data_IF_682461076560
#
_entry.id   IF_682461076560
#
_cell.length_a   1.000
_cell.length_b   1.000
_cell.length_c   1.000
_cell.angle_alpha   90.00
_cell.angle_beta   90.00
_cell.angle_gamma   90.00
#
_symmetry.space_group_name_H-M   'P 1'
#
loop_
_entity.id
_entity.type
_entity.pdbx_description
1 polymer ?
#
# COMPACT_ATOMS: atom_id res chain seq x y z
N UNK A 1 7.59 -6.72 32.99
CA UNK A 1 7.70 -7.16 31.70
C UNK A 1 6.03 -7.63 31.70
N UNK A 2 5.48 -6.77 31.07
CA UNK A 2 3.77 -7.62 30.61
C UNK A 2 4.32 -8.37 29.79
N UNK A 3 3.59 -9.96 30.67
CA UNK A 3 3.54 -11.57 29.43
C UNK A 3 2.26 -11.23 28.69
N UNK A 4 2.54 -12.53 27.95
CA UNK A 4 1.76 -12.76 26.92
C UNK A 4 -0.23 -12.77 27.31
N UNK A 5 -0.84 -11.48 27.84
CA UNK A 5 -2.05 -12.61 27.72
C UNK A 5 -2.90 -13.33 27.49
N UNK A 6 -2.36 -14.64 27.56
CA UNK A 6 -3.36 -15.94 26.20
C UNK A 6 -4.73 -16.36 26.76
N UNK A 7 -5.56 -15.81 27.81
CA UNK A 7 -6.37 -15.98 27.98
C UNK A 7 -7.63 -14.95 27.49
N UNK A 8 -7.04 -13.78 27.69
CA UNK A 8 -7.69 -12.40 27.36
C UNK A 8 -7.22 -12.15 25.44
N UNK A 9 -6.32 -12.49 25.12
CA UNK A 9 -6.44 -12.80 23.71
C UNK A 9 -7.25 -13.46 22.73
N UNK A 10 -7.43 -15.07 24.05
CA UNK A 10 -7.62 -16.11 23.06
C UNK A 10 -9.30 -15.33 22.85
N UNK A 11 -10.14 -15.30 24.01
CA UNK A 11 -11.21 -14.07 24.51
C UNK A 11 -11.71 -13.21 23.09
N UNK A 12 -10.68 -12.55 23.12
CA UNK A 12 -10.34 -11.40 22.09
C UNK A 12 -10.78 -11.79 21.25
N UNK A 13 -10.23 -13.17 20.50
CA UNK A 13 -10.26 -13.63 18.83
C UNK A 13 -11.58 -14.09 19.16
N UNK A 14 -12.24 -15.02 20.24
CA UNK A 14 -13.52 -15.51 20.04
C UNK A 14 -14.68 -14.61 20.25
N UNK A 15 -14.32 -14.05 20.94
CA UNK A 15 -16.02 -12.81 21.39
C UNK A 15 -16.24 -11.94 20.32
N UNK A 16 -15.46 -11.53 19.02
CA UNK A 16 -15.69 -10.88 18.04
C UNK A 16 -17.19 -11.74 16.86
N UNK A 17 -17.67 -10.74 16.57
CA UNK A 17 -19.29 -11.10 15.12
C UNK A 17 -18.73 -12.14 14.19
N UNK A 18 -17.47 -12.69 14.10
CA UNK A 18 -16.49 -13.46 13.10
C UNK A 18 -15.36 -14.84 13.77
N UNK A 19 -15.76 -15.38 14.72
CA UNK A 19 -14.94 -16.19 15.69
C UNK A 19 -13.87 -16.50 14.66
N UNK A 20 -12.67 -16.68 15.28
CA UNK A 20 -11.46 -17.23 14.94
C UNK A 20 -11.66 -18.93 15.46
N UNK A 21 -11.17 -19.80 15.01
CA UNK A 21 -11.31 -21.21 15.16
C UNK A 21 -9.93 -21.40 16.20
N UNK A 22 -11.19 -22.13 17.34
CA UNK A 22 -9.48 -22.26 18.37
C UNK A 22 -7.88 -22.97 17.81
N UNK A 23 -8.04 -23.87 16.78
CA UNK A 23 -7.31 -24.75 16.43
C UNK A 23 -6.19 -23.17 15.68
N UNK A 24 -6.66 -22.19 14.92
CA UNK A 24 -5.97 -21.21 14.58
C UNK A 24 -5.70 -20.33 15.57
N UNK A 25 -6.61 -20.33 16.66
CA UNK A 25 -5.57 -19.65 17.57
C UNK A 25 -4.63 -20.07 18.25
N UNK A 26 -4.80 -21.70 18.74
CA UNK A 26 -3.35 -22.06 19.09
C UNK A 26 -2.64 -22.13 18.39
N UNK A 27 -2.26 -22.46 16.93
CA UNK A 27 -1.23 -21.80 15.97
C UNK A 27 -0.65 -20.04 15.80
N UNK A 28 -1.85 -19.41 16.04
CA UNK A 28 -1.10 -17.80 16.16
C UNK A 28 -1.15 -17.41 17.28
N UNK A 29 -1.44 -18.48 18.24
CA UNK A 29 -0.49 -17.80 19.74
C UNK A 29 0.87 -18.25 20.04
N UNK A 30 1.40 -19.38 19.43
CA UNK A 30 2.82 -19.54 19.68
C UNK A 30 4.01 -18.67 18.37
N UNK A 31 3.25 -17.80 17.73
CA UNK A 31 3.93 -17.08 17.02
C UNK A 31 4.06 -15.67 18.31
N UNK A 32 3.01 -15.41 18.55
CA UNK A 32 3.40 -14.68 19.48
C UNK A 32 4.35 -14.57 20.63
N UNK A 33 4.01 -15.88 21.16
CA UNK A 33 4.78 -16.38 22.21
C UNK A 33 6.39 -16.28 21.74
N UNK A 34 6.63 -17.34 20.92
CA UNK A 34 8.11 -16.91 20.07
C UNK A 34 8.64 -15.63 20.20
N UNK A 35 7.55 -14.37 19.26
CA UNK A 35 7.92 -13.18 19.26
C UNK A 35 8.30 -12.19 21.16
N UNK A 36 7.75 -13.17 21.93
CA UNK A 36 7.60 -12.60 23.20
C UNK A 36 9.33 -13.26 23.78
N UNK A 37 9.42 -14.33 23.63
CA UNK A 37 10.86 -15.11 23.94
C UNK A 37 11.94 -13.79 23.45
N UNK A 38 11.58 -13.82 21.48
CA UNK A 38 13.11 -13.15 20.61
C UNK A 38 13.36 -11.85 21.62
N UNK A 39 11.88 -11.15 22.16
CA UNK A 39 11.79 -9.61 22.70
C UNK A 39 12.33 -9.95 24.32
N UNK A 40 12.17 -10.82 25.15
CA UNK A 40 13.39 -11.07 26.24
C UNK A 40 14.65 -11.40 25.98
N UNK A 41 14.91 -11.73 25.02
CA UNK A 41 16.11 -12.05 24.66
C UNK A 41 17.20 -10.90 24.67
N UNK A 42 16.03 -9.63 24.63
CA UNK A 42 16.94 -8.16 23.85
C UNK A 42 16.26 -7.10 24.81
N UNK A 43 16.07 -7.75 26.15
CA UNK A 43 15.08 -6.93 26.66
C UNK A 43 14.37 -5.80 26.68
N UNK A 44 13.48 -6.42 25.74
CA UNK A 44 12.18 -5.87 25.23
C UNK A 44 11.28 -6.12 25.90
N UNK A 45 9.54 -5.92 25.60
CA UNK A 45 8.55 -6.27 25.90
C UNK A 45 7.48 -6.15 24.53
N UNK A 46 6.26 -7.40 24.36
CA UNK A 46 5.18 -6.79 23.38
C UNK A 46 4.50 -5.46 23.60
N UNK A 47 4.48 -4.55 24.69
CA UNK A 47 3.77 -3.13 25.18
C UNK A 47 5.06 -2.61 24.18
N UNK A 48 6.51 -2.85 24.52
CA UNK A 48 7.61 -1.76 23.70
C UNK A 48 8.27 -2.43 23.19
N UNK A 49 7.57 -3.65 22.08
CA UNK A 49 8.02 -3.47 20.53
C UNK A 49 7.49 -2.41 19.42
N UNK A 50 8.76 -2.22 18.73
CA UNK A 50 8.44 -1.32 17.53
C UNK A 50 8.68 -1.64 16.38
N UNK A 51 8.82 -1.09 14.88
CA UNK A 51 9.11 -1.05 13.88
C UNK A 51 10.59 -2.01 13.52
N UNK A 52 11.40 -1.63 14.63
CA UNK A 52 12.75 -1.93 14.96
C UNK A 52 13.21 -3.46 15.81
N UNK A 53 11.94 -4.00 15.95
CA UNK A 53 12.25 -5.17 16.62
C UNK A 53 11.24 -6.58 15.73
N UNK A 54 10.31 -5.58 15.16
CA UNK A 54 9.22 -6.30 14.11
C UNK A 54 10.24 -7.23 12.90
N UNK A 55 10.94 -5.63 12.14
CA UNK A 55 12.10 -6.40 11.30
C UNK A 55 12.90 -7.27 11.37
N UNK A 56 13.24 -7.10 12.84
CA UNK A 56 14.39 -8.33 13.27
C UNK A 56 13.58 -9.57 13.62
N UNK A 57 11.89 -9.88 13.74
CA UNK A 57 11.83 -10.83 14.31
C UNK A 57 11.32 -11.52 12.71
N UNK A 58 10.99 -10.52 11.83
CA UNK A 58 10.66 -11.12 10.42
C UNK A 58 11.73 -11.68 9.77
N UNK A 59 12.98 -11.15 9.94
CA UNK A 59 14.00 -12.16 9.66
C UNK A 59 14.31 -13.25 10.02
N UNK A 60 13.92 -13.44 11.14
CA UNK A 60 13.72 -15.14 12.29
C UNK A 60 12.95 -15.93 11.58
N UNK A 61 11.61 -15.07 11.40
CA UNK A 61 10.74 -16.13 10.36
C UNK A 61 10.90 -16.07 8.77
N UNK A 62 11.77 -15.46 8.41
CA UNK A 62 11.80 -15.77 6.98
C UNK A 62 12.87 -16.70 7.21
N UNK A 63 14.02 -16.98 8.11
CA UNK A 63 15.04 -17.79 7.52
C UNK A 63 14.45 -19.19 8.22
N UNK A 64 13.66 -19.19 9.46
CA UNK A 64 12.94 -20.35 9.57
C UNK A 64 12.15 -21.35 8.68
N UNK A 65 11.28 -20.14 7.45
CA UNK A 65 10.30 -20.46 6.79
C UNK A 65 9.12 -20.51 7.63
N UNK A 66 8.84 -19.40 8.63
CA UNK A 66 7.41 -19.11 9.26
C UNK A 66 6.81 -17.69 8.65
N UNK A 67 7.61 -17.07 7.80
CA UNK A 67 6.78 -15.91 7.32
C UNK A 67 5.46 -16.39 6.46
N UNK A 68 4.70 -16.65 7.30
CA UNK A 68 3.59 -16.52 6.23
C UNK A 68 2.31 -15.57 6.71
N UNK A 69 1.31 -15.31 6.37
CA UNK A 69 0.42 -14.20 6.02
C UNK A 69 -0.21 -14.50 7.48
N UNK A 70 -0.72 -15.56 8.07
CA UNK A 70 -1.07 -15.98 9.26
C UNK A 70 -0.22 -15.67 10.19
N UNK A 71 1.49 -15.97 10.36
CA UNK A 71 1.87 -15.60 11.02
C UNK A 71 2.18 -13.89 11.18
N UNK A 72 1.91 -13.11 10.55
CA UNK A 72 1.89 -11.83 10.48
C UNK A 72 0.59 -11.13 10.68
N UNK A 73 -0.67 -11.98 10.44
CA UNK A 73 -1.87 -11.32 10.63
C UNK A 73 -2.11 -11.62 12.50
N UNK A 74 -1.08 -13.03 13.20
CA UNK A 74 -1.21 -13.44 14.27
C UNK A 74 -0.25 -11.95 15.32
N UNK A 75 0.66 -11.11 14.88
CA UNK A 75 1.37 -10.32 15.20
C UNK A 75 0.68 -9.15 15.77
N UNK A 76 0.54 -8.56 14.48
CA UNK A 76 -0.82 -7.29 14.28
C UNK A 76 -1.64 -7.75 15.57
N UNK A 77 -2.87 -8.54 15.08
CA UNK A 77 -4.13 -9.04 16.21
C UNK A 77 -3.71 -9.07 17.23
N UNK A 78 -2.70 -9.05 17.99
CA UNK A 78 -2.26 -9.30 19.21
C UNK A 78 -1.71 -7.95 19.39
N UNK A 79 -1.00 -7.02 18.74
CA UNK A 79 -0.51 -5.40 19.04
C UNK A 79 -1.61 -4.86 18.82
N UNK A 80 -2.70 -4.73 18.16
CA UNK A 80 -3.81 -4.06 18.52
C UNK A 80 -4.92 -4.73 19.75
N UNK A 81 -4.59 -5.72 20.39
CA UNK A 81 -5.45 -6.51 21.36
C UNK A 81 -4.58 -5.76 22.30
N UNK A 82 -3.59 -5.77 22.42
CA UNK A 82 -2.63 -5.09 23.63
C UNK A 82 -2.38 -3.30 23.60
N UNK A 83 -3.02 -2.87 22.51
CA UNK A 83 -3.13 -1.51 22.01
C UNK A 83 -1.91 -0.39 21.63
N UNK A 84 -0.84 -1.72 21.91
CA UNK A 84 0.42 -1.34 20.84
C UNK A 84 0.16 -0.71 19.47
N UNK A 85 0.01 0.58 18.81
CA UNK A 85 0.16 0.66 17.31
C UNK A 85 1.29 0.62 16.77
N UNK A 86 1.92 0.60 17.22
CA UNK A 86 3.51 0.87 16.75
C UNK A 86 3.85 -0.51 15.81
N UNK A 87 3.43 -1.93 17.23
CA UNK A 87 3.87 -2.92 17.06
C UNK A 87 2.75 -3.17 15.49
N UNK A 88 1.18 -3.02 15.45
CA UNK A 88 0.06 -3.02 15.04
C UNK A 88 0.57 -2.31 13.20
N UNK A 89 1.27 -1.06 13.35
CA UNK A 89 1.48 -0.31 11.69
C UNK A 89 2.91 -1.14 11.64
N UNK A 90 3.39 -1.70 12.34
CA UNK A 90 5.08 -2.24 11.32
C UNK A 90 4.77 -3.61 10.78
N UNK A 91 4.03 -4.08 11.07
CA UNK A 91 3.30 -5.70 10.86
C UNK A 91 2.53 -5.29 9.68
N UNK A 92 2.10 -4.34 9.44
CA UNK A 92 1.21 -3.98 8.51
C UNK A 92 1.99 -3.44 7.22
N UNK A 93 3.21 -3.17 7.75
CA UNK A 93 4.32 -2.25 6.48
C UNK A 93 4.68 -3.33 5.86
N UNK A 94 5.09 -4.62 6.79
CA UNK A 94 5.82 -5.96 5.96
C UNK A 94 4.46 -6.26 5.04
N UNK A 95 3.39 -6.52 5.11
CA UNK A 95 2.73 -7.11 4.68
C UNK A 95 2.14 -6.20 3.43
N UNK A 96 2.33 -4.28 3.46
CA UNK A 96 1.70 -4.18 2.54
C UNK A 96 2.98 -3.88 1.12
N UNK A 97 2.13 -3.87 -0.11
CA UNK A 97 2.61 -4.43 -1.34
C UNK A 97 3.02 -5.89 -1.51
N UNK A 98 3.40 -6.87 -0.60
CA UNK A 98 3.95 -8.34 -0.36
C UNK A 98 4.12 -8.67 -1.74
N UNK A 99 2.60 -8.90 -2.60
CA UNK A 99 3.11 -9.37 -3.66
C UNK A 99 2.93 -8.50 -4.88
N UNK A 100 3.48 -7.40 -5.15
CA UNK A 100 4.16 -6.44 -5.99
C UNK A 100 5.17 -7.15 -7.03
N UNK A 101 6.20 -7.63 -6.23
CA UNK A 101 7.17 -8.53 -7.13
C UNK A 101 6.97 -9.85 -8.19
N UNK A 102 6.13 -10.46 -7.04
CA UNK A 102 5.15 -11.43 -7.86
C UNK A 102 4.32 -10.67 -8.83
N UNK A 103 3.46 -10.06 -8.73
CA UNK A 103 2.89 -9.47 -9.80
C UNK A 103 3.58 -8.87 -11.20
N UNK A 104 4.24 -8.43 -10.36
CA UNK A 104 5.31 -7.79 -11.52
C UNK A 104 6.11 -8.79 -12.42
N UNK A 105 6.58 -9.78 -11.81
CA UNK A 105 7.63 -11.41 -12.39
C UNK A 105 5.87 -11.68 -13.43
N UNK A 106 4.78 -11.75 -13.27
CA UNK A 106 3.66 -12.40 -13.67
C UNK A 106 3.65 -11.60 -15.49
N UNK A 107 3.47 -10.45 -14.63
CA UNK A 107 2.95 -9.39 -15.76
C UNK A 107 4.04 -9.15 -16.88
N UNK A 108 5.48 -9.43 -16.13
CA UNK A 108 6.47 -8.78 -17.41
C UNK A 108 6.57 -10.83 -18.23
N UNK A 109 5.93 -11.45 -17.79
CA UNK A 109 5.61 -12.82 -18.72
C UNK A 109 4.23 -12.58 -19.70
N UNK A 110 3.86 -11.99 -19.75
CA UNK A 110 2.21 -11.60 -20.00
C UNK A 110 2.19 -10.93 -21.47
N UNK A 111 3.09 -9.52 -20.51
CA UNK A 111 3.31 -8.52 -21.95
C UNK A 111 4.17 -8.33 -22.74
N UNK A 112 5.20 -9.41 -22.19
CA UNK A 112 6.52 -9.54 -22.85
C UNK A 112 7.27 -10.77 -23.43
N UNK A 113 7.90 -11.64 -23.05
CA UNK A 113 8.09 -13.11 -22.65
C UNK A 113 8.57 -13.39 -21.42
N UNK A 114 8.56 -15.19 -21.48
CA UNK A 114 9.20 -15.73 -20.35
C UNK A 114 10.65 -15.45 -20.34
N UNK A 115 11.80 -15.24 -21.29
CA UNK A 115 13.12 -15.06 -21.02
C UNK A 115 13.33 -13.52 -21.22
N UNK A 116 12.80 -12.69 -21.28
CA UNK A 116 12.72 -11.05 -20.93
C UNK A 116 12.65 -11.20 -19.58
N UNK A 117 11.31 -11.56 -18.99
CA UNK A 117 10.93 -12.04 -17.28
C UNK A 117 12.38 -12.47 -16.73
N UNK A 118 12.62 -13.48 -17.36
CA UNK A 118 13.54 -14.36 -16.26
C UNK A 118 14.91 -13.51 -16.33
N UNK A 119 15.09 -12.24 -17.68
CA UNK A 119 16.29 -11.67 -16.92
C UNK A 119 16.05 -10.58 -16.24
N UNK A 120 14.98 -10.04 -16.33
CA UNK A 120 14.81 -9.32 -15.27
C UNK A 120 14.17 -9.23 -13.80
N UNK A 121 13.06 -10.58 -13.71
CA UNK A 121 12.91 -10.96 -12.57
C UNK A 121 12.53 -12.33 -12.67
N UNK A 122 13.31 -13.43 -12.19
CA UNK A 122 13.06 -15.13 -12.34
C UNK A 122 12.93 -15.24 -11.05
N UNK A 123 11.99 -16.11 -11.33
CA UNK A 123 11.12 -16.95 -9.33
C UNK A 123 11.80 -16.98 -8.55
N UNK A 124 12.88 -17.85 -8.61
CA UNK A 124 14.31 -17.77 -7.72
C UNK A 124 14.42 -16.13 -6.83
N UNK A 125 14.59 -15.47 -7.55
CA UNK A 125 14.79 -13.95 -7.06
C UNK A 125 13.37 -13.33 -6.45
N UNK A 126 12.13 -13.86 -6.43
CA UNK A 126 11.22 -13.22 -5.76
C UNK A 126 11.88 -12.81 -4.41
N UNK A 127 11.60 -11.88 -4.16
CA UNK A 127 11.23 -11.07 -2.23
C UNK A 127 10.47 -12.68 -1.27
N UNK A 128 10.68 -12.95 0.09
CA UNK A 128 10.11 -13.28 0.66
C UNK A 128 8.69 -12.09 0.91
N UNK A 129 7.74 -12.98 1.76
CA UNK A 129 6.81 -12.21 2.27
C UNK A 129 7.65 -11.51 4.24
N UNK A 130 7.66 -10.44 4.00
CA UNK A 130 8.01 -10.02 5.35
C UNK A 130 9.14 -9.25 4.99
N UNK A 131 9.62 -9.20 4.16
CA UNK A 131 11.32 -8.18 3.61
C UNK A 131 10.74 -6.64 4.47
N UNK A 132 11.92 -6.22 4.96
CA UNK A 132 11.61 -4.81 5.73
C UNK A 132 11.43 -3.70 4.34
N UNK A 133 10.98 -2.56 4.35
CA UNK A 133 10.56 -1.74 3.71
C UNK A 133 11.90 -1.14 3.17
N UNK A 134 12.88 -1.15 4.23
CA UNK A 134 14.55 -0.60 3.52
C UNK A 134 15.41 -1.44 3.15
N UNK A 135 14.95 -2.75 2.77
CA UNK A 135 15.70 -3.65 2.29
C UNK A 135 14.99 -4.02 0.59
N UNK A 136 13.17 -3.77 0.81
CA UNK A 136 12.45 -3.95 -0.72
C UNK A 136 13.03 -2.70 -1.37
N UNK A 137 13.47 -1.31 -1.19
CA UNK A 137 14.04 -0.67 -2.19
C UNK A 137 15.07 -1.38 -3.07
N UNK A 138 15.97 -2.04 -2.59
CA UNK A 138 17.40 -2.38 -2.94
C UNK A 138 17.01 -3.42 -4.08
N UNK A 139 15.96 -4.43 -3.76
CA UNK A 139 15.18 -5.11 -5.13
C UNK A 139 14.89 -3.98 -5.80
N UNK A 140 14.14 -3.46 -5.82
CA UNK A 140 13.32 -2.67 -6.74
C UNK A 140 13.92 -1.78 -7.67
N UNK A 141 15.22 -1.10 -6.95
CA UNK A 141 16.28 -0.63 -7.65
C UNK A 141 16.82 -1.78 -8.98
N UNK A 142 17.32 -2.96 -8.52
CA UNK A 142 18.00 -3.92 -9.22
C UNK A 142 17.05 -4.25 -10.41
N UNK A 143 15.82 -4.39 -9.77
CA UNK A 143 14.90 -5.14 -11.07
C UNK A 143 14.44 -3.99 -12.02
N UNK A 144 14.32 -2.38 -11.59
CA UNK A 144 14.03 -1.34 -12.29
C UNK A 144 15.27 -1.34 -13.59
N UNK A 145 16.50 -1.65 -12.77
CA UNK A 145 17.63 -1.80 -13.77
C UNK A 145 17.81 -2.66 -14.61
N UNK A 146 17.36 -3.88 -14.44
CA UNK A 146 17.30 -4.67 -15.35
C UNK A 146 16.48 -4.97 -16.12
N UNK A 147 15.36 -3.88 -15.90
CA UNK A 147 14.09 -3.81 -16.81
C UNK A 147 14.25 -2.58 -18.13
N UNK A 148 14.87 -1.43 -17.51
CA UNK A 148 15.13 -0.55 -18.45
C UNK A 148 16.92 -1.01 -19.30
N UNK A 149 17.22 -2.29 -19.18
CA UNK A 149 18.41 -3.19 -20.25
C UNK A 149 17.59 -3.71 -20.83
N UNK A 150 16.33 -4.82 -20.40
CA UNK A 150 16.15 -5.92 -21.43
C UNK A 150 14.78 -5.13 -21.96
N UNK A 151 13.93 -4.16 -21.25
CA UNK A 151 12.38 -3.87 -22.09
C UNK A 151 13.09 -2.28 -22.72
N UNK A 152 11.67 -2.16 -23.81
CA UNK A 152 11.59 -0.62 -24.12
C UNK A 152 10.64 0.19 -23.19
N UNK A 153 10.93 1.38 -23.13
CA UNK A 153 9.87 2.09 -22.06
C UNK A 153 8.59 2.15 -22.26
N UNK A 154 8.23 1.62 -23.37
CA UNK A 154 6.24 1.57 -23.94
C UNK A 154 6.66 0.02 -22.98
N UNK A 155 7.10 -0.76 -22.97
CA UNK A 155 7.09 -1.85 -22.83
C UNK A 155 7.22 -1.99 -20.77
N UNK A 156 8.01 -1.07 -20.14
CA UNK A 156 7.95 -0.63 -19.07
C UNK A 156 6.62 -0.66 -18.44
N UNK A 157 6.73 0.84 -19.08
CA UNK A 157 5.41 1.72 -18.93
C UNK A 157 4.07 0.50 -18.93
N UNK A 158 3.93 0.08 -19.81
CA UNK A 158 2.69 -0.79 -20.12
C UNK A 158 2.73 -2.14 -18.90
N UNK A 159 3.86 -2.95 -18.42
CA UNK A 159 3.94 -3.64 -17.46
C UNK A 159 3.81 -3.46 -15.81
N UNK A 160 4.61 -1.88 -15.65
CA UNK A 160 4.14 -1.39 -14.70
C UNK A 160 2.62 -0.92 -14.07
N UNK A 161 2.30 -0.24 -15.18
CA UNK A 161 0.66 0.34 -15.03
C UNK A 161 0.08 -1.16 -15.09
N UNK A 162 -0.06 -2.51 -15.80
CA UNK A 162 -0.74 -3.56 -15.11
C UNK A 162 -0.22 -4.21 -14.44
N UNK A 163 0.71 -3.74 -13.07
CA UNK A 163 0.95 -3.96 -11.99
C UNK A 163 0.08 -3.97 -10.47
N UNK A 164 -0.42 -2.16 -10.77
CA UNK A 164 -1.26 -1.66 -10.35
C UNK A 164 -1.01 -2.10 -8.73
N UNK A 165 -0.04 -2.14 -7.95
CA UNK A 165 -0.02 -2.62 -6.66
C UNK A 165 -0.44 -3.83 -5.65
N UNK A 166 -0.52 -4.99 -7.32
CA UNK A 166 -1.17 -6.24 -7.29
C UNK A 166 -2.33 -6.36 -6.57
N UNK A 167 -3.47 -5.50 -7.19
CA UNK A 167 -4.46 -6.11 -6.75
C UNK A 167 -5.16 -6.39 -7.72
N UNK A 168 -6.33 -7.29 -7.21
CA UNK A 168 -6.51 -8.08 -7.73
C UNK A 168 -7.51 -7.45 -9.54
N UNK A 169 -8.15 -7.83 -10.52
CA UNK A 169 -9.23 -7.21 -11.36
C UNK A 169 -10.26 -6.54 -10.73
N UNK A 170 -10.93 -7.60 -9.82
CA UNK A 170 -12.31 -7.66 -9.17
C UNK A 170 -12.30 -6.65 -8.42
N UNK A 171 -11.24 -6.03 -7.83
CA UNK A 171 -10.55 -4.85 -6.38
C UNK A 171 -11.48 -3.97 -6.73
N UNK A 172 -12.27 -3.42 -8.10
CA UNK A 172 -13.67 -2.38 -8.09
C UNK A 172 -14.90 -3.10 -8.35
N UNK A 173 -14.53 -4.38 -8.13
CA UNK A 173 -16.48 -4.33 -8.27
C UNK A 173 -17.28 -3.66 -8.25
N UNK A 174 -18.33 -3.13 -8.43
CA UNK A 174 -19.62 -2.51 -8.29
C UNK A 174 -19.54 -0.91 -8.62
N UNK A 175 -17.73 -1.02 -9.26
CA UNK A 175 -18.04 0.88 -9.71
C UNK A 175 -18.36 1.16 -11.13
N UNK A 176 -18.85 0.15 -12.02
CA UNK A 176 -18.84 0.21 -13.02
C UNK A 176 -21.09 0.69 -12.82
N UNK A 177 -21.64 0.18 -12.03
CA UNK A 177 -22.94 0.19 -11.24
C UNK A 177 -22.83 1.67 -10.70
N UNK A 178 -22.04 2.19 -10.40
CA UNK A 178 -22.24 3.17 -9.61
C UNK A 178 -22.13 4.02 -10.54
N UNK A 179 -21.55 3.93 -11.52
CA UNK A 179 -21.08 4.96 -12.60
C UNK A 179 -22.50 4.97 -13.57
N UNK A 180 -22.87 3.65 -13.79
CA UNK A 180 -24.20 3.73 -14.63
C UNK A 180 -25.61 4.40 -13.87
N UNK A 181 -25.48 4.21 -12.56
CA UNK A 181 -26.62 4.99 -11.86
C UNK A 181 -25.98 6.59 -11.77
N UNK A 182 -25.14 7.06 -12.11
CA UNK A 182 -24.88 8.66 -11.56
C UNK A 182 -25.62 8.97 -12.82
N UNK A 183 -25.28 8.68 -14.12
CA UNK A 183 -25.87 8.85 -15.69
C UNK A 183 -25.40 9.76 -15.99
N UNK A 184 -23.69 10.69 -16.11
CA UNK A 184 -22.92 10.31 -16.17
C UNK A 184 -21.33 10.94 -15.29
N UNK A 185 -20.16 11.26 -15.84
CA UNK A 185 -18.79 11.46 -15.79
C UNK A 185 -18.74 12.62 -14.21
N UNK A 186 -19.44 13.59 -14.57
CA UNK A 186 -19.60 15.06 -13.72
C UNK A 186 -20.47 14.33 -12.17
N UNK A 187 -21.45 13.76 -12.67
CA UNK A 187 -22.43 13.19 -11.80
C UNK A 187 -21.46 12.55 -10.91
N UNK A 188 -21.19 11.13 -11.48
CA UNK A 188 -20.41 9.94 -11.01
C UNK A 188 -19.08 10.77 -10.27
N UNK A 189 -18.66 11.71 -10.35
CA UNK A 189 -17.03 12.38 -9.76
C UNK A 189 -17.55 12.79 -8.74
N UNK A 190 -18.68 13.63 -8.93
CA UNK A 190 -19.81 14.82 -7.58
C UNK A 190 -20.00 13.33 -6.51
N UNK A 191 -20.37 12.28 -6.85
CA UNK A 191 -20.59 11.36 -6.28
C UNK A 191 -19.68 10.98 -5.45
N UNK A 192 -18.66 10.05 -6.55
CA UNK A 192 -17.51 9.86 -5.27
C UNK A 192 -16.75 10.75 -4.63
N UNK A 193 -15.91 11.87 -5.21
CA UNK A 193 -15.82 12.89 -3.61
C UNK A 193 -16.71 13.14 -2.22
N UNK A 194 -18.30 13.31 -3.02
CA UNK A 194 -19.06 13.59 -1.55
C UNK A 194 -19.12 12.30 -0.74
N UNK A 195 -18.80 10.91 -1.17
CA UNK A 195 -18.31 9.75 -0.74
C UNK A 195 -16.70 9.42 0.07
N UNK A 196 -16.19 10.12 -0.89
CA UNK A 196 -14.60 9.74 -0.57
C UNK A 196 -14.43 10.97 1.11
N UNK A 197 -15.14 12.17 1.19
CA UNK A 197 -15.36 12.89 2.24
C UNK A 197 -15.56 12.46 3.23
N UNK A 198 -17.15 11.33 3.12
CA UNK A 198 -17.75 10.91 3.63
C UNK A 198 -17.29 9.89 4.94
N UNK A 199 -16.09 9.14 3.95
CA UNK A 199 -15.30 7.83 4.59
C UNK A 199 -14.13 8.81 5.63
N UNK A 200 -13.42 9.70 5.17
CA UNK A 200 -12.80 10.45 5.82
C UNK A 200 -12.96 11.24 7.10
N UNK A 201 -14.67 11.61 7.46
CA UNK A 201 -15.07 12.11 8.11
C UNK A 201 -15.63 11.10 9.17
N UNK A 202 -15.81 10.02 8.85
CA UNK A 202 -16.60 8.92 9.25
C UNK A 202 -15.15 8.21 10.55
N UNK A 203 -14.27 7.89 9.42
CA UNK A 203 -12.97 7.40 10.46
C UNK A 203 -12.18 8.50 11.28
N UNK A 204 -12.52 10.12 11.05
CA UNK A 204 -12.25 10.68 12.16
C UNK A 204 -13.54 10.70 13.33
N UNK A 205 -14.35 11.06 13.09
CA UNK A 205 -15.30 10.96 14.25
C UNK A 205 -15.68 9.65 14.83
N UNK A 206 -15.28 8.61 14.45
CA UNK A 206 -15.37 7.30 15.11
C UNK A 206 -13.73 7.01 15.51
N UNK A 207 -12.65 7.81 15.40
CA UNK A 207 -11.57 7.70 15.73
C UNK A 207 -10.66 6.09 15.28
N UNK A 208 -10.95 5.51 14.06
CA UNK A 208 -10.72 4.56 13.17
C UNK A 208 -9.77 5.07 12.77
N UNK A 209 -8.51 4.23 11.89
CA UNK A 209 -7.65 4.33 10.90
C UNK A 209 -8.06 4.47 9.38
N UNK A 210 -7.87 5.32 8.48
CA UNK A 210 -7.69 5.16 7.55
C UNK A 210 -6.57 4.34 6.45
N UNK A 211 -7.00 3.47 5.96
CA UNK A 211 -5.80 2.55 6.14
C UNK A 211 -4.63 2.41 7.43
N UNK A 212 -3.87 2.94 7.21
CA UNK A 212 -3.08 3.18 8.34
C UNK A 212 -2.48 4.62 9.20
N UNK A 213 -3.48 5.64 9.14
CA UNK A 213 -3.57 6.88 9.36
C UNK A 213 -4.69 7.10 9.75
N UNK A 214 -4.61 7.70 11.53
CA UNK A 214 -5.76 8.44 11.96
C UNK A 214 -5.73 10.02 10.91
N UNK A 215 -7.33 10.29 10.73
CA UNK A 215 -7.99 11.60 10.01
C UNK A 215 -7.99 12.86 11.32
N UNK A 216 -7.59 13.68 11.16
CA UNK A 216 -8.28 14.77 11.77
C UNK A 216 -9.03 15.96 10.80
N UNK A 217 -9.27 16.84 11.80
CA UNK A 217 -10.00 18.18 10.94
C UNK A 217 -9.04 18.71 9.93
N UNK A 218 -7.84 18.81 9.90
CA UNK A 218 -6.58 19.45 9.32
C UNK A 218 -6.90 18.45 7.87
N UNK A 219 -6.67 17.33 8.07
CA UNK A 219 -6.92 16.43 6.96
C UNK A 219 -8.27 16.77 6.26
N UNK A 220 -9.12 16.59 6.95
CA UNK A 220 -10.45 16.65 6.50
C UNK A 220 -10.62 17.77 5.37
N UNK A 221 -10.29 19.04 5.94
CA UNK A 221 -10.07 20.31 5.36
C UNK A 221 -9.26 20.83 3.96
N UNK A 222 -8.24 19.64 3.73
CA UNK A 222 -7.01 19.88 3.04
C UNK A 222 -7.88 19.18 2.25
N UNK A 223 -8.32 17.89 1.94
CA UNK A 223 -8.93 17.28 0.88
C UNK A 223 -9.91 17.77 0.91
N UNK A 224 -11.12 18.77 1.40
CA UNK A 224 -12.10 19.48 0.72
C UNK A 224 -11.72 20.66 0.37
N UNK A 225 -10.71 21.32 0.19
CA UNK A 225 -9.98 22.58 -0.41
C UNK A 225 -9.34 21.99 -1.50
N UNK A 226 -9.16 20.85 -2.04
CA UNK A 226 -8.60 20.14 -3.19
C UNK A 226 -9.76 19.13 -4.10
N UNK A 227 -10.17 19.89 -4.82
CA UNK A 227 -11.14 18.88 -5.83
C UNK A 227 -10.29 17.14 -6.64
N UNK A 228 -9.13 17.91 -6.78
CA UNK A 228 -8.03 16.77 -7.07
C UNK A 228 -7.33 15.41 -6.40
N UNK A 229 -6.99 15.86 -5.00
CA UNK A 229 -6.76 15.03 -4.23
C UNK A 229 -7.74 14.02 -3.88
N UNK A 230 -7.59 12.37 -3.54
CA UNK A 230 -7.94 11.22 -3.37
C UNK A 230 -8.87 11.07 -4.46
N UNK A 231 -10.13 11.77 -4.69
CA UNK A 231 -10.88 11.59 -6.07
C UNK A 231 -10.51 11.83 -7.15
N UNK A 232 -9.99 12.84 -7.72
CA UNK A 232 -9.36 13.23 -8.66
C UNK A 232 -10.45 14.27 -9.20
N UNK A 233 -10.19 15.32 -9.82
CA UNK A 233 -10.44 16.61 -10.58
C UNK A 233 -10.73 16.76 -12.50
N UNK A 234 -12.01 16.94 -13.19
CA UNK A 234 -12.41 16.41 -14.45
C UNK A 234 -11.83 17.56 -14.66
N UNK A 235 -11.04 18.12 -16.07
CA UNK A 235 -9.93 19.08 -16.39
C UNK A 235 -10.53 18.94 -18.04
N UNK A 236 -11.24 19.25 -18.82
CA UNK A 236 -11.77 19.05 -20.32
C UNK A 236 -11.83 17.59 -20.00
N UNK A 237 -11.31 16.75 -20.84
CA UNK A 237 -11.25 15.42 -21.41
C UNK A 237 -9.88 14.29 -20.50
N UNK A 238 -9.68 15.25 -19.55
CA UNK A 238 -8.84 14.14 -18.69
C UNK A 238 -9.26 14.32 -17.08
N UNK A 239 -9.00 13.16 -16.47
CA UNK A 239 -9.21 13.57 -14.84
C UNK A 239 -7.58 13.42 -14.44
N UNK A 240 -7.58 14.52 -13.46
CA UNK A 240 -6.09 14.82 -12.69
C UNK A 240 -6.37 14.47 -11.65
N UNK A 241 -5.42 13.83 -11.24
CA UNK A 241 -5.94 13.08 -9.77
C UNK A 241 -4.67 13.15 -9.67
N UNK A 242 -4.45 13.74 -7.87
CA UNK A 242 -3.29 14.01 -7.26
C UNK A 242 -3.60 12.61 -5.93
N UNK A 243 -2.85 11.74 -5.40
CA UNK A 243 -3.39 11.01 -4.30
C UNK A 243 -2.99 11.84 -3.15
N UNK A 244 -3.90 11.24 -2.24
CA UNK A 244 -3.66 11.64 -0.93
C UNK A 244 -2.13 11.33 -0.43
N UNK A 245 -1.50 11.97 0.80
CA UNK A 245 -0.57 11.71 1.10
C UNK A 245 -0.83 10.01 1.99
N UNK A 246 0.24 9.80 1.97
CA UNK A 246 0.72 8.67 3.14
C UNK A 246 -0.12 8.76 4.24
N UNK A 247 1.22 9.75 5.14
CA UNK A 247 0.64 10.09 6.60
C UNK A 247 0.00 11.45 5.96
N UNK A 248 -0.88 11.82 6.01
CA UNK A 248 -1.05 13.14 5.48
C UNK A 248 -1.25 14.18 6.71
N UNK A 249 -1.11 14.26 8.08
CA UNK A 249 -1.23 14.86 9.49
C UNK A 249 0.21 15.02 9.17
N UNK A 250 1.13 14.14 8.75
CA UNK A 250 2.92 14.51 9.12
C UNK A 250 3.32 15.24 7.92
N UNK A 251 2.71 14.85 6.69
CA UNK A 251 2.79 15.74 5.26
C UNK A 251 2.63 17.46 5.93
N UNK A 252 1.37 17.47 6.11
CA UNK A 252 0.94 18.75 6.44
C UNK A 252 1.86 20.01 7.29
N UNK A 253 2.54 18.68 8.71
CA UNK A 253 3.09 19.04 9.55
C UNK A 253 4.60 19.40 9.18
N UNK A 254 5.20 18.63 8.05
CA UNK A 254 6.60 18.73 7.68
C UNK A 254 6.97 19.91 7.05
N UNK A 255 8.05 20.30 7.70
CA UNK A 255 8.85 21.80 6.96
C UNK A 255 9.82 21.49 5.93
N UNK A 256 10.66 20.02 6.59
CA UNK A 256 11.39 19.62 5.46
C UNK A 256 10.86 19.00 4.36
N UNK A 257 11.34 19.14 2.94
CA UNK A 257 10.83 18.92 1.99
C UNK A 257 11.13 17.32 1.47
N UNK A 258 12.51 17.12 1.97
CA UNK A 258 12.56 15.62 2.33
C UNK A 258 11.46 14.10 2.99
N UNK A 259 11.22 15.45 4.01
CA UNK A 259 10.32 14.50 5.01
C UNK A 259 8.92 14.53 4.34
N UNK A 260 8.72 15.67 3.87
CA UNK A 260 7.22 15.62 3.20
C UNK A 260 7.27 15.19 2.12
N UNK A 261 7.78 14.66 1.16
CA UNK A 261 7.90 13.43 -0.39
C UNK A 261 7.71 12.05 0.39
N UNK A 262 8.53 12.13 1.69
CA UNK A 262 8.37 10.91 2.24
C UNK A 262 7.24 10.07 2.99
N UNK A 263 6.44 11.38 3.78
CA UNK A 263 4.96 11.24 3.82
C UNK A 263 4.00 10.90 2.88
N UNK A 264 4.45 11.72 1.84
CA UNK A 264 3.68 11.95 0.54
C UNK A 264 3.77 10.47 -0.40
N UNK A 265 4.63 9.44 0.07
CA UNK A 265 4.70 8.44 -1.06
C UNK A 265 4.31 7.10 -0.06
N UNK A 266 3.32 6.61 -1.02
CA UNK A 266 2.46 5.48 -0.20
C UNK A 266 3.79 3.77 -0.98
N UNK A 267 4.29 3.92 -0.93
CA UNK A 267 4.83 2.46 -2.24
C UNK A 267 5.75 2.21 -1.21
N UNK A 268 5.71 1.06 -0.34
CA UNK A 268 6.66 0.35 0.51
C UNK A 268 8.04 -0.02 -0.18
N UNK A 269 7.98 -0.43 -1.50
CA UNK A 269 9.02 -0.65 -2.22
C UNK A 269 10.24 0.58 -2.33
N UNK A 270 9.73 1.86 -3.07
CA UNK A 270 10.17 2.97 -3.12
C UNK A 270 9.83 4.18 -1.86
N UNK A 271 9.33 4.35 -0.81
CA UNK A 271 9.57 5.20 -0.22
C UNK A 271 10.71 5.23 0.86
N UNK A 272 11.40 4.44 1.33
CA UNK A 272 12.55 4.54 2.11
C UNK A 272 13.27 4.94 1.19
N UNK A 273 14.26 4.85 0.37
CA UNK A 273 14.79 4.93 -0.71
C UNK A 273 14.71 7.02 -1.17
N UNK A 274 13.47 7.61 -0.70
CA UNK A 274 13.81 8.77 -0.01
C UNK A 274 14.87 9.40 0.59
N UNK A 275 14.73 8.77 1.52
CA UNK A 275 15.48 8.62 2.89
C UNK A 275 17.11 8.57 2.50
N UNK A 276 17.14 7.93 1.68
CA UNK A 276 18.68 7.72 1.27
C UNK A 276 19.49 8.77 -0.25
N UNK A 277 20.21 8.64 -0.17
CA UNK A 277 20.62 9.40 -1.68
C UNK A 277 20.77 8.66 -2.84
N UNK A 278 20.38 7.19 -2.91
CA UNK A 278 19.89 6.93 -3.91
C UNK A 278 18.68 6.38 -4.09
N UNK A 279 17.82 7.22 -5.15
CA UNK A 279 16.29 7.12 -4.74
C UNK A 279 16.07 5.95 -6.37
N UNK A 280 14.62 5.24 -5.91
CA UNK A 280 14.55 4.59 -6.35
C UNK A 280 14.01 5.29 -8.15
N UNK A 281 13.98 5.01 -9.37
CA UNK A 281 13.75 5.55 -10.45
C UNK A 281 11.81 6.21 -10.67
N UNK A 282 11.95 6.91 -10.48
CA UNK A 282 10.12 7.37 -10.90
C UNK A 282 9.71 6.78 -11.73
N UNK A 283 10.33 5.87 -12.99
CA UNK A 283 9.72 5.41 -13.73
C UNK A 283 8.67 3.98 -12.96
N UNK A 284 9.05 3.49 -11.79
CA UNK A 284 8.33 2.70 -10.91
C UNK A 284 6.84 3.14 -10.44
N UNK A 285 6.81 4.26 -10.57
CA UNK A 285 5.89 4.96 -10.32
C UNK A 285 4.19 4.91 -10.99
N UNK A 286 4.84 4.19 -12.44
CA UNK A 286 4.30 3.80 -13.03
C UNK A 286 3.08 2.45 -12.92
N UNK A 287 3.51 2.20 -12.25
CA UNK A 287 2.54 0.94 -11.05
C UNK A 287 1.63 1.83 -10.07
N UNK A 288 1.91 3.15 -9.47
CA UNK A 288 1.04 3.87 -8.88
C UNK A 288 -0.47 4.05 -9.81
N UNK A 289 0.33 5.01 -11.05
CA UNK A 289 -0.52 5.39 -11.94
C UNK A 289 -1.34 4.16 -12.69
N UNK A 290 -1.26 3.12 -12.62
CA UNK A 290 -2.09 1.96 -12.90
C UNK A 290 -3.02 1.92 -11.72
N UNK A 291 -2.75 1.69 -10.52
CA UNK A 291 -3.73 1.88 -9.26
C UNK A 291 -4.67 2.84 -9.31
N UNK A 292 -4.11 4.09 -9.54
CA UNK A 292 -4.59 5.01 -9.73
C UNK A 292 -5.98 5.21 -10.82
N UNK A 293 -5.45 4.87 -12.22
CA UNK A 293 -6.51 4.50 -13.10
C UNK A 293 -7.56 3.71 -13.12
N UNK A 294 -7.67 2.38 -12.01
CA UNK A 294 -8.04 1.11 -11.60
C UNK A 294 -9.91 1.23 -11.94
N UNK A 295 -9.87 2.27 -10.81
CA UNK A 295 -11.38 2.32 -10.75
C UNK A 295 -12.08 3.27 -11.83
N UNK A 296 -11.73 4.00 -12.84
CA UNK A 296 -11.83 4.65 -13.94
C UNK A 296 -12.16 3.68 -15.09
N UNK A 297 -11.22 2.90 -14.84
CA UNK A 297 -11.07 1.14 -16.14
C UNK A 297 -12.66 0.72 -15.88
N UNK A 298 -12.74 0.49 -14.28
CA UNK A 298 -14.12 -0.26 -14.01
C UNK A 298 -15.59 0.42 -14.10
N UNK A 299 -14.88 1.79 -13.91
CA UNK A 299 -16.38 2.13 -14.14
C UNK A 299 -16.97 2.52 -15.51
N UNK A 300 -15.76 2.75 -16.17
CA UNK A 300 -16.10 3.39 -17.72
C UNK A 300 -16.28 1.24 -18.62
N UNK A 301 -15.88 0.33 -18.33
CA UNK A 301 -15.71 -0.58 -18.43
C UNK A 301 -14.81 -0.34 -19.92
N UNK A 302 -13.58 -0.19 -19.79
CA UNK A 302 -12.41 -0.04 -20.99
C UNK A 302 -10.96 0.57 -20.75
N UNK A 303 -10.27 -0.04 -21.27
CA UNK A 303 -8.71 0.66 -20.91
C UNK A 303 -8.47 2.54 -20.83
N UNK A 304 -7.72 3.11 -20.06
CA UNK A 304 -7.18 4.71 -19.74
C UNK A 304 -5.95 4.47 -20.10
N UNK A 305 -5.70 5.27 -21.08
CA UNK A 305 -4.53 5.57 -21.05
C UNK A 305 -4.01 6.92 -19.76
N UNK A 306 -2.93 6.87 -19.48
CA UNK A 306 -2.58 7.31 -17.65
C UNK A 306 -1.01 8.05 -18.17
N UNK A 307 -0.90 8.92 -17.45
CA UNK A 307 0.09 9.88 -17.57
C UNK A 307 0.49 10.31 -15.90
N UNK A 308 2.42 10.17 -15.66
CA UNK A 308 2.47 10.87 -14.07
C UNK A 308 3.22 11.64 -14.00
N UNK A 309 2.37 12.90 -14.00
CA UNK A 309 2.60 14.39 -14.10
C UNK A 309 3.57 14.90 -12.94
N UNK A 310 3.30 14.21 -11.26
CA UNK A 310 4.37 14.68 -10.33
C UNK A 310 4.58 13.33 -9.86
N UNK A 311 5.78 13.29 -9.28
CA UNK A 311 6.14 11.96 -8.05
C UNK A 311 6.90 12.41 -6.87
N UNK A 312 6.87 12.05 -6.41
CA UNK A 312 7.92 12.58 -5.01
C UNK A 312 9.25 11.39 -5.22
N UNK A 313 9.55 10.44 -5.96
CA UNK A 313 11.15 9.63 -6.44
C UNK A 313 11.83 10.55 -7.51
N UNK A 314 10.54 12.10 -8.13
CA UNK A 314 11.01 13.14 -9.02
C UNK A 314 11.68 13.95 -8.18
N UNK A 315 11.37 14.10 -6.93
CA UNK A 315 11.28 15.25 -6.22
C UNK A 315 10.21 16.17 -6.16
N UNK A 316 9.51 15.99 -6.33
CA UNK A 316 8.00 16.34 -6.21
C UNK A 316 7.16 16.33 -4.95
N UNK A 317 6.47 17.30 -4.76
CA UNK A 317 6.27 17.36 -2.92
C UNK A 317 4.81 16.50 -2.92
N UNK A 318 4.06 16.08 -3.72
CA UNK A 318 2.83 15.30 -4.09
C UNK A 318 3.08 14.33 -5.25
N UNK A 319 2.33 13.05 -5.27
CA UNK A 319 2.26 11.98 -6.71
C UNK A 319 0.81 12.71 -7.66
N UNK A 320 1.04 13.01 -8.56
CA UNK A 320 -0.31 13.27 -9.27
C UNK A 320 -0.30 12.73 -10.55
N UNK A 321 -1.60 12.33 -11.17
CA UNK A 321 -1.87 11.12 -12.56
C UNK A 321 -2.78 11.71 -13.28
N UNK A 322 -2.77 12.08 -14.84
CA UNK A 322 -3.44 12.67 -15.41
C UNK A 322 -3.93 11.20 -16.05
N UNK A 323 -5.39 10.99 -16.31
CA UNK A 323 -5.99 9.82 -16.93
C UNK A 323 -6.96 10.39 -18.06
N UNK A 324 -6.43 10.07 -18.85
CA UNK A 324 -7.47 10.34 -20.19
C UNK A 324 -8.50 10.12 -20.65
N UNK A 325 -9.77 10.57 -21.19
CA UNK A 325 -10.85 10.05 -20.89
C UNK A 325 -11.09 9.62 -22.81
N UNK A 326 -12.12 8.80 -22.92
CA UNK A 326 -12.74 8.55 -24.25
C UNK A 326 -12.97 9.69 -24.54
N UNK A 327 -13.18 10.15 -25.85
CA UNK A 327 -13.57 10.80 -27.05
C UNK A 327 -15.10 10.63 -26.58
N UNK A 328 -15.76 12.34 -26.46
CA UNK A 328 -17.19 12.16 -26.83
C UNK A 328 -18.19 11.61 -25.66
N UNK A 329 -17.38 11.48 -24.31
CA UNK A 329 -17.64 11.86 -22.90
C UNK A 329 -18.00 12.87 -22.27
N UNK A 330 -19.36 13.03 -22.59
CA UNK A 330 -20.18 14.43 -21.85
C UNK A 330 -20.54 14.18 -20.17
#
# INVERSE_FOLDING_TARGET
MGKLDKEGYRRYLTDRENPIPEEEIAETTKIVEKFEEFLEQIGKSLEAASAVEVNKFSKVLIDEGLNTYTSYVALSRYGFFIKNMDLYLAVLELLDGAEVMNVLNQRLKEHVDVVKRDKVLPNKDLPPLGLPSSEKVDVTHTVLEKMKKVLTPEECKKVLTDVAHALPRDFRKGEREKFLKAGGIDEYLREKRANAIAELEKHRDERTLFFNQYITDDVVNFVKSRPDVLSGERRGNTIYHTKIPYMVQEYLDATDERMKRYYACHCAWARESILKDDEVSSEFCYCSAGFTKQPWEAALDQHLEVDMDKSALKGDLECSFIIHLPDGMA
#
